data_IF_701827420713
#
_entry.id   IF_701827420713
#
_cell.length_a   1.000
_cell.length_b   1.000
_cell.length_c   1.000
_cell.angle_alpha   90.00
_cell.angle_beta   90.00
_cell.angle_gamma   90.00
#
_symmetry.space_group_name_H-M   'P 1'
#
loop_
_entity.id
_entity.type
_entity.pdbx_description
1 polymer ?
#
# COMPACT_ATOMS: atom_id res chain seq x y z
N UNK A 1 6.51 2.65 17.69
CA UNK A 1 5.59 3.31 17.50
C UNK A 1 4.57 3.02 17.95
N UNK A 2 3.35 3.50 18.77
CA UNK A 2 2.18 2.97 19.48
C UNK A 2 1.27 3.94 18.82
N UNK A 3 0.51 2.98 17.76
CA UNK A 3 -0.74 3.74 16.69
C UNK A 3 -1.91 3.87 17.37
N UNK A 4 -2.82 4.37 17.52
CA UNK A 4 -4.31 5.02 17.76
C UNK A 4 -5.17 3.79 17.00
N UNK A 5 -5.85 2.64 17.44
CA UNK A 5 -6.29 2.06 16.58
C UNK A 5 -7.72 2.71 15.86
N UNK A 6 -8.22 1.89 14.48
CA UNK A 6 -9.41 2.76 14.35
C UNK A 6 -10.47 1.55 14.67
N UNK A 7 -11.69 2.06 15.83
CA UNK A 7 -11.66 0.61 15.81
C UNK A 7 -13.29 -0.06 14.91
N UNK A 8 -12.74 -1.35 14.67
CA UNK A 8 -13.89 -2.14 14.05
C UNK A 8 -14.72 -2.89 14.53
N UNK A 9 -15.87 -3.71 13.96
CA UNK A 9 -16.43 -4.65 14.52
C UNK A 9 -15.80 -5.95 14.54
N UNK A 10 -15.80 -6.77 15.63
CA UNK A 10 -15.49 -7.80 16.13
C UNK A 10 -15.64 -9.39 15.34
N UNK A 11 -14.15 -9.63 15.04
CA UNK A 11 -14.11 -10.90 14.00
C UNK A 11 -14.64 -10.50 12.82
N UNK A 12 -14.32 -9.08 12.53
CA UNK A 12 -14.65 -8.88 10.82
C UNK A 12 -13.59 -9.15 9.87
N UNK A 13 -12.47 -9.39 10.67
CA UNK A 13 -11.10 -10.09 9.93
C UNK A 13 -10.32 -8.73 9.62
N UNK A 14 -10.40 -7.48 9.69
CA UNK A 14 -10.40 -6.47 9.32
C UNK A 14 -9.39 -5.77 10.66
N UNK A 15 -8.37 -4.89 10.46
CA UNK A 15 -8.08 -3.85 11.10
C UNK A 15 -7.15 -2.29 10.45
N UNK A 16 -7.26 -1.87 11.51
CA UNK A 16 -6.95 -0.48 10.73
C UNK A 16 -6.71 0.59 11.61
N UNK A 17 -5.38 1.59 11.71
CA UNK A 17 -4.31 1.96 12.65
C UNK A 17 -4.43 3.64 12.09
N UNK A 18 -4.57 4.58 13.00
CA UNK A 18 -4.07 5.79 12.20
C UNK A 18 -2.46 6.49 12.51
N UNK A 19 -1.84 6.39 11.26
CA UNK A 19 -0.78 6.49 10.45
C UNK A 19 -0.88 8.31 11.35
N UNK A 20 0.74 9.04 11.38
CA UNK A 20 1.58 10.02 11.84
C UNK A 20 0.70 10.91 9.97
N UNK A 21 0.36 12.03 10.46
CA UNK A 21 -0.16 12.94 9.02
C UNK A 21 1.25 13.35 7.90
N UNK A 22 2.31 13.50 8.68
CA UNK A 22 4.17 13.91 8.20
C UNK A 22 4.43 12.53 7.35
N UNK A 23 4.07 11.40 7.64
CA UNK A 23 4.37 9.99 6.90
C UNK A 23 3.74 10.20 5.65
N UNK A 24 2.46 10.86 5.68
CA UNK A 24 1.65 10.71 4.44
C UNK A 24 1.86 11.66 3.68
N UNK A 25 2.26 13.07 4.26
CA UNK A 25 3.10 14.22 3.59
C UNK A 25 3.99 13.75 2.95
N UNK A 26 5.41 12.78 3.85
CA UNK A 26 6.64 12.49 2.95
C UNK A 26 6.41 11.59 1.95
N UNK A 27 5.45 10.70 1.87
CA UNK A 27 5.25 9.83 0.66
C UNK A 27 4.86 10.60 -0.21
N UNK A 28 4.09 11.61 0.06
CA UNK A 28 3.16 12.42 -1.32
C UNK A 28 4.58 13.08 -1.88
N UNK A 29 5.40 13.69 -1.32
CA UNK A 29 6.92 14.53 -1.53
C UNK A 29 7.19 13.71 -2.04
N UNK A 30 7.82 11.96 -2.14
CA UNK A 30 8.64 11.47 -2.48
C UNK A 30 7.99 10.93 -3.53
N UNK A 31 6.64 10.83 -3.94
CA UNK A 31 5.73 10.53 -5.11
C UNK A 31 5.98 11.49 -6.00
N UNK A 32 6.16 12.84 -5.83
CA UNK A 32 6.45 14.46 -6.42
C UNK A 32 7.67 14.25 -7.04
N UNK A 33 8.79 13.96 -6.00
CA UNK A 33 10.40 14.07 -6.81
C UNK A 33 10.65 13.15 -7.30
N UNK A 34 10.15 12.03 -7.30
CA UNK A 34 10.46 10.94 -8.48
C UNK A 34 9.40 11.48 -9.83
N UNK A 35 9.40 12.17 -10.85
CA UNK A 35 8.64 12.68 -11.65
C UNK A 35 9.03 11.81 -12.75
N UNK A 36 10.33 11.89 -12.68
CA UNK A 36 11.03 10.90 -14.12
C UNK A 36 10.69 9.37 -13.81
N UNK A 37 10.06 8.77 -12.55
CA UNK A 37 10.10 7.18 -12.73
C UNK A 37 7.95 7.06 -12.63
N UNK A 38 7.60 7.92 -12.73
CA UNK A 38 6.14 7.98 -12.96
C UNK A 38 5.68 7.37 -14.28
N UNK A 39 4.69 6.30 -13.65
CA UNK A 39 4.04 5.69 -15.17
C UNK A 39 2.81 5.33 -14.89
N UNK A 40 2.09 5.55 -16.56
CA UNK A 40 0.19 5.25 -16.10
C UNK A 40 0.16 3.56 -15.59
N UNK A 41 -0.55 3.74 -14.62
CA UNK A 41 -1.02 2.26 -14.35
C UNK A 41 -1.49 1.23 -15.41
N UNK A 42 -1.26 0.01 -14.81
CA UNK A 42 -1.28 -1.11 -16.08
C UNK A 42 -2.27 -1.78 -15.08
N UNK A 43 -3.22 -3.19 -15.96
CA UNK A 43 -4.03 -3.81 -16.07
C UNK A 43 -3.57 -5.47 -16.48
N UNK A 44 -3.91 -6.32 -15.85
CA UNK A 44 -3.50 -7.59 -16.93
C UNK A 44 -3.43 -8.75 -16.16
N UNK A 45 -3.25 -9.81 -15.96
CA UNK A 45 -2.21 -10.55 -17.15
C UNK A 45 -2.92 -10.44 -18.87
N UNK A 46 -2.86 -10.44 -20.11
CA UNK A 46 -1.01 -9.09 -19.91
C UNK A 46 -1.30 -7.86 -19.79
N UNK A 47 0.04 -7.60 -18.88
CA UNK A 47 -0.15 -6.35 -18.37
C UNK A 47 0.17 -5.01 -19.64
N UNK A 48 -0.81 -4.29 -19.18
CA UNK A 48 -1.56 -3.32 -20.42
C UNK A 48 -1.74 -2.15 -19.45
N UNK A 49 -1.93 -0.74 -20.80
CA UNK A 49 -2.43 0.64 -20.51
C UNK A 49 -3.70 0.34 -20.40
N UNK A 50 -5.32 0.19 -19.73
CA UNK A 50 -6.31 0.07 -19.95
C UNK A 50 -7.24 1.14 -19.12
N UNK A 51 -6.99 2.60 -19.95
CA UNK A 51 -8.15 3.69 -19.25
C UNK A 51 -9.72 3.43 -18.79
N UNK A 52 -10.23 2.31 -19.70
CA UNK A 52 -11.47 2.26 -19.18
C UNK A 52 -12.08 1.30 -17.98
N UNK A 53 -10.29 0.80 -17.64
CA UNK A 53 -10.54 -0.31 -16.41
C UNK A 53 -9.53 0.40 -15.49
N UNK A 54 -8.57 1.23 -15.50
CA UNK A 54 -8.13 1.87 -14.14
C UNK A 54 -7.51 3.21 -15.09
N UNK A 55 -7.68 4.28 -14.30
CA UNK A 55 -6.57 5.61 -14.73
C UNK A 55 -5.67 5.61 -13.17
N UNK A 56 -4.57 5.82 -13.32
CA UNK A 56 -3.75 6.29 -12.17
C UNK A 56 -2.25 6.37 -12.82
N UNK A 57 -1.56 7.59 -11.92
CA UNK A 57 0.10 7.36 -12.39
C UNK A 57 0.12 6.92 -10.94
N UNK A 58 1.61 6.12 -11.30
CA UNK A 58 1.86 5.58 -10.21
C UNK A 58 3.84 5.35 -10.38
N UNK A 59 4.27 5.05 -9.07
CA UNK A 59 5.62 4.97 -8.88
C UNK A 59 6.11 3.89 -8.32
N UNK A 60 6.77 2.84 -8.64
CA UNK A 60 7.40 1.73 -8.57
C UNK A 60 8.43 1.83 -7.70
N UNK A 61 8.09 0.94 -6.45
CA UNK A 61 9.17 0.88 -5.44
C UNK A 61 9.53 0.07 -5.16
N UNK A 62 11.09 -0.46 -5.37
CA UNK A 62 11.88 -1.73 -4.74
C UNK A 62 12.24 -2.08 -3.67
N UNK A 63 11.83 -2.79 -2.61
CA UNK A 63 12.42 -3.59 -1.43
C UNK A 63 13.42 -2.72 -1.02
N UNK A 64 14.76 -2.69 -1.64
CA UNK A 64 16.02 -2.40 -1.41
C UNK A 64 15.77 -0.78 -1.58
N UNK A 65 14.65 0.15 -2.08
CA UNK A 65 14.78 1.60 -2.59
C UNK A 65 15.39 1.86 -1.15
N UNK A 66 16.31 2.21 -0.76
CA UNK A 66 17.21 2.95 0.32
C UNK A 66 16.92 4.58 0.68
N UNK A 67 15.94 5.14 1.00
CA UNK A 67 15.31 6.22 0.93
C UNK A 67 14.87 6.44 2.20
N UNK A 68 15.00 7.14 3.14
CA UNK A 68 14.59 7.56 4.79
C UNK A 68 12.79 7.20 4.73
N UNK A 69 12.25 8.09 3.99
CA UNK A 69 10.49 7.91 3.72
C UNK A 69 10.16 6.60 3.79
N UNK A 70 11.07 6.07 2.55
CA UNK A 70 10.66 4.60 2.44
C UNK A 70 10.42 3.48 3.58
N UNK A 71 12.04 3.70 3.96
CA UNK A 71 12.49 3.00 5.32
C UNK A 71 11.54 3.23 6.84
N UNK A 72 10.87 4.13 6.86
CA UNK A 72 9.90 4.56 7.86
C UNK A 72 8.57 3.98 7.35
N UNK A 73 8.32 3.89 6.30
CA UNK A 73 7.12 3.66 5.82
C UNK A 73 7.05 1.80 5.92
N UNK A 74 8.14 1.18 5.26
CA UNK A 74 8.14 -0.10 5.59
C UNK A 74 8.27 -0.49 7.49
N UNK A 75 9.27 -0.18 8.08
CA UNK A 75 9.02 -0.16 9.64
C UNK A 75 7.55 0.38 10.25
N UNK A 76 6.66 0.79 9.94
CA UNK A 76 5.52 1.05 10.40
C UNK A 76 4.67 0.35 9.37
N UNK A 77 4.62 -0.47 8.22
CA UNK A 77 3.99 -1.35 7.81
C UNK A 77 4.10 -2.47 8.43
N UNK A 78 5.41 -3.05 8.69
CA UNK A 78 5.69 -4.23 9.69
C UNK A 78 4.85 -3.91 11.16
N UNK A 79 5.39 -2.52 11.65
CA UNK A 79 4.76 -2.88 12.99
C UNK A 79 2.88 -3.04 12.78
N UNK A 80 2.41 -1.97 11.66
CA UNK A 80 1.30 -2.59 11.80
C UNK A 80 1.03 -4.52 11.16
N UNK A 81 1.36 -5.10 10.43
CA UNK A 81 0.99 -6.77 10.22
C UNK A 81 1.31 -7.04 12.08
N UNK A 82 2.15 -6.32 13.09
CA UNK A 82 2.53 -7.25 13.80
C UNK A 82 1.07 -6.72 14.84
N UNK A 83 0.92 -5.79 14.86
CA UNK A 83 -0.83 -4.99 15.52
C UNK A 83 -1.83 -6.44 14.77
N UNK A 84 -1.91 -6.23 13.81
CA UNK A 84 -2.99 -7.13 12.73
C UNK A 84 -2.99 -8.27 13.28
N UNK A 85 -1.46 -8.98 13.60
CA UNK A 85 -1.35 -10.71 13.80
C UNK A 85 -1.63 -10.69 15.86
N UNK A 86 -1.11 -9.62 16.24
CA UNK A 86 -1.95 -9.91 17.46
C UNK A 86 -3.57 -9.35 17.66
N UNK A 87 -4.48 -8.94 16.72
CA UNK A 87 -5.76 -8.97 16.78
C UNK A 87 -6.48 -10.26 16.64
N UNK A 88 -5.73 -10.63 15.22
CA UNK A 88 -6.09 -12.09 14.64
C UNK A 88 -5.17 -13.12 14.60
N UNK A 89 -4.64 -13.85 15.69
CA UNK A 89 -3.28 -15.08 15.65
C UNK A 89 -3.44 -16.31 14.69
N UNK A 90 -4.65 -16.22 14.16
CA UNK A 90 -5.15 -16.87 12.84
C UNK A 90 -4.06 -17.34 11.94
N UNK A 91 -4.14 -15.73 11.60
CA UNK A 91 -3.72 -15.31 10.00
C UNK A 91 -2.18 -15.98 9.97
N UNK A 92 -1.68 -16.32 10.87
CA UNK A 92 -0.22 -17.04 10.88
C UNK A 92 0.01 -18.77 10.94
N UNK A 93 -1.54 -19.13 11.10
CA UNK A 93 -1.81 -20.43 11.07
C UNK A 93 -0.81 -21.44 10.05
N UNK A 94 -1.06 -20.67 8.71
CA UNK A 94 -0.26 -21.46 7.26
C UNK A 94 1.36 -21.09 7.01
N UNK A 95 1.18 -19.65 7.45
CA UNK A 95 2.75 -19.15 7.41
C UNK A 95 2.11 -17.53 7.62
N UNK A 96 3.94 -17.21 7.79
CA UNK A 96 3.96 -16.07 8.23
C UNK A 96 3.61 -14.79 6.82
N UNK A 97 3.39 -13.83 7.02
CA UNK A 97 3.22 -12.36 5.84
C UNK A 97 3.46 -11.35 6.03
N UNK A 98 4.18 -10.46 5.13
CA UNK A 98 4.79 -9.20 5.30
C UNK A 98 4.80 -8.65 3.43
N UNK A 99 6.19 -7.54 3.61
CA UNK A 99 5.88 -6.93 2.57
C UNK A 99 7.54 -7.60 1.71
N UNK A 100 7.24 -8.50 1.26
CA UNK A 100 7.70 -9.36 0.25
C UNK A 100 8.26 -8.92 -1.12
N UNK A 101 7.36 -7.94 -1.60
CA UNK A 101 7.05 -7.97 -2.99
C UNK A 101 7.51 -6.09 -3.12
N UNK A 102 7.76 -5.97 -4.34
CA UNK A 102 8.02 -5.08 -5.22
C UNK A 102 6.39 -3.73 -4.57
N UNK A 103 6.29 -3.11 -4.36
CA UNK A 103 5.67 -2.19 -4.06
C UNK A 103 5.02 -0.64 -5.13
N UNK A 104 4.16 0.21 -4.59
CA UNK A 104 4.01 1.61 -5.80
C UNK A 104 2.85 2.21 -5.04
N UNK A 105 3.42 3.65 -4.71
CA UNK A 105 2.83 4.63 -4.77
C UNK A 105 1.67 5.27 -6.05
N UNK A 106 0.42 4.49 -5.78
CA UNK A 106 -0.72 5.02 -7.01
C UNK A 106 -1.16 6.16 -6.44
N UNK A 107 -1.42 7.04 -7.02
CA UNK A 107 -2.12 8.55 -7.80
C UNK A 107 -2.73 8.57 -8.23
N UNK A 108 -4.28 9.25 -7.66
CA UNK A 108 -5.90 8.99 -8.53
C UNK A 108 -6.25 10.31 -8.41
N UNK A 109 -5.94 11.10 -9.08
CA UNK A 109 -6.74 12.03 -9.87
C UNK A 109 -8.38 12.14 -9.75
N UNK A 110 -8.72 13.26 -9.00
CA UNK A 110 -10.88 13.38 -8.75
C UNK A 110 -11.45 13.01 -10.27
N UNK A 111 -11.56 12.09 -10.76
CA UNK A 111 -12.09 11.23 -11.72
C UNK A 111 -11.71 10.02 -11.75
N UNK A 112 -10.34 9.85 -11.31
CA UNK A 112 -9.44 8.81 -11.79
C UNK A 112 -10.04 7.49 -11.05
N UNK A 113 -9.39 6.52 -11.13
CA UNK A 113 -9.51 5.22 -10.29
C UNK A 113 -9.78 3.79 -10.95
N UNK A 114 -9.51 2.77 -9.91
CA UNK A 114 -9.83 1.72 -11.19
C UNK A 114 -11.66 1.17 -11.03
N UNK A 115 -12.05 1.13 -12.37
CA UNK A 115 -13.58 1.01 -12.95
C UNK A 115 -13.96 -0.09 -12.92
N UNK A 116 -13.43 -0.79 -12.93
CA UNK A 116 -14.21 -2.54 -12.80
C UNK A 116 -13.61 -3.07 -11.36
N UNK A 117 -14.69 -4.40 -11.09
CA UNK A 117 -14.33 -5.09 -9.97
C UNK A 117 -13.42 -6.09 -10.20
N UNK A 118 -12.67 -6.32 -9.63
CA UNK A 118 -11.39 -7.02 -10.00
C UNK A 118 -11.06 -7.60 -8.32
N UNK A 119 -9.74 -8.39 -8.08
CA UNK A 119 -9.41 -8.85 -7.17
C UNK A 119 -7.93 -9.08 -7.52
N UNK A 120 -7.03 -8.62 -6.08
CA UNK A 120 -5.82 -9.14 -6.18
C UNK A 120 -4.39 -10.05 -5.70
N UNK A 121 -5.05 -10.90 -6.54
CA UNK A 121 -4.70 -12.67 -6.81
C UNK A 121 -3.82 -12.88 -7.83
N UNK A 122 -2.46 -12.87 -7.52
CA UNK A 122 -1.74 -13.68 -8.90
C UNK A 122 -1.88 -14.62 -8.78
#
# INVERSE_FOLDING_TARGET
MDLKEYILPKNSMIGGWYIPPLICDDIITLFKDNKDKQTPGVVGPPLRVDPDEKVSTEVPIHPSYDHPTFIIYKNLIGNIIHLYEKKYPEVEEFSKFGMVESCQIQHYKPGEGFKKWHFERS
#
